data_IF_908376246450
#
_entry.id   IF_908376246450
#
_cell.length_a   1.000
_cell.length_b   1.000
_cell.length_c   1.000
_cell.angle_alpha   90.00
_cell.angle_beta   90.00
_cell.angle_gamma   90.00
#
_symmetry.space_group_name_H-M   'P 1'
#
loop_
_entity.id
_entity.type
_entity.pdbx_description
1 polymer ?
#
# COMPACT_ATOMS: atom_id res chain seq x y z
N UNK A 1 -8.73 7.56 13.05
CA UNK A 1 -7.52 7.57 12.88
C UNK A 1 -6.54 6.93 12.15
N UNK A 2 -6.31 7.28 11.10
CA UNK A 2 -5.34 6.46 10.14
C UNK A 2 -3.69 6.14 10.84
N UNK A 3 -3.42 5.28 10.63
CA UNK A 3 -2.46 4.94 11.29
C UNK A 3 -1.32 4.41 10.17
N UNK A 4 0.18 4.93 10.03
CA UNK A 4 1.15 4.67 9.48
C UNK A 4 1.26 2.97 9.84
N UNK A 5 1.56 2.42 8.70
CA UNK A 5 1.99 0.43 8.73
C UNK A 5 3.42 1.01 8.52
N UNK A 6 4.06 1.81 7.50
CA UNK A 6 5.38 1.99 7.57
C UNK A 6 5.46 3.17 7.64
N UNK A 7 7.09 3.79 8.03
CA UNK A 7 7.81 5.01 8.07
C UNK A 7 9.78 4.89 7.65
N UNK A 8 9.72 5.50 6.82
CA UNK A 8 10.83 6.08 6.86
C UNK A 8 11.15 7.44 7.13
N UNK A 9 12.45 7.57 7.97
CA UNK A 9 12.58 8.75 8.85
C UNK A 9 14.45 8.88 8.87
N UNK A 10 14.49 10.33 8.57
CA UNK A 10 13.80 11.66 8.71
C UNK A 10 13.24 11.92 7.37
N UNK A 11 12.24 12.87 7.09
CA UNK A 11 11.78 13.24 5.70
C UNK A 11 12.70 14.04 5.24
N UNK A 12 14.32 13.91 5.46
CA UNK A 12 15.09 15.25 5.02
C UNK A 12 16.44 14.70 3.81
N UNK A 13 16.02 14.63 2.29
CA UNK A 13 17.21 14.06 1.56
C UNK A 13 18.33 14.56 2.26
N UNK A 14 18.90 15.65 2.50
CA UNK A 14 20.54 16.44 2.91
C UNK A 14 20.76 15.31 4.24
N UNK A 15 19.73 14.98 5.54
CA UNK A 15 20.26 14.37 6.56
C UNK A 15 20.31 12.83 6.01
N UNK A 16 19.05 11.92 5.15
CA UNK A 16 19.58 10.68 4.43
C UNK A 16 20.82 10.31 4.32
N UNK A 17 21.09 11.30 3.51
CA UNK A 17 22.29 11.53 2.07
C UNK A 17 23.28 11.34 3.58
N UNK A 18 23.17 12.25 4.38
CA UNK A 18 24.70 12.19 5.14
C UNK A 18 24.75 11.55 6.23
N UNK A 19 23.47 10.98 7.07
CA UNK A 19 23.20 10.37 7.97
C UNK A 19 22.96 8.84 8.16
N UNK A 20 22.47 8.71 7.10
CA UNK A 20 21.31 7.55 6.67
C UNK A 20 20.05 7.42 7.41
N UNK A 21 19.41 6.35 6.88
CA UNK A 21 17.31 6.37 7.56
C UNK A 21 17.40 5.53 8.01
N UNK A 22 16.42 5.55 8.71
CA UNK A 22 15.28 4.07 9.66
C UNK A 22 14.49 3.85 9.21
N UNK A 23 14.01 2.70 8.27
CA UNK A 23 12.64 2.13 8.13
C UNK A 23 12.32 1.56 9.55
N UNK A 24 10.86 1.96 9.77
CA UNK A 24 10.24 1.30 11.12
C UNK A 24 8.42 0.73 10.38
N UNK A 25 8.52 -0.78 10.79
CA UNK A 25 7.16 -1.52 10.15
C UNK A 25 6.61 -1.75 11.46
N UNK A 26 5.01 -1.59 11.39
CA UNK A 26 4.41 -1.77 12.64
C UNK A 26 3.65 -2.97 12.41
N UNK A 27 4.40 -3.68 12.59
CA UNK A 27 4.13 -5.28 11.91
C UNK A 27 2.46 -5.71 12.60
N UNK A 28 2.49 -5.60 13.78
CA UNK A 28 1.34 -5.73 14.86
C UNK A 28 -0.16 -5.69 14.24
N UNK A 29 -0.01 -3.93 13.53
CA UNK A 29 -0.81 -3.33 12.88
C UNK A 29 -1.51 -4.49 11.19
N UNK A 30 -0.57 -4.49 10.59
CA UNK A 30 -0.78 -5.66 9.73
C UNK A 30 -1.34 -7.08 9.61
N UNK A 31 -1.09 -7.60 10.80
CA UNK A 31 -1.21 -8.88 11.21
C UNK A 31 -2.54 -8.51 11.86
N UNK A 32 -2.63 -7.59 12.25
CA UNK A 32 -4.62 -7.27 13.13
C UNK A 32 -5.28 -7.02 11.31
N UNK A 33 -4.91 -6.36 10.74
CA UNK A 33 -6.11 -6.25 9.80
C UNK A 33 -6.23 -7.82 8.70
N UNK A 34 -5.06 -8.56 8.65
CA UNK A 34 -4.85 -9.72 7.89
C UNK A 34 -5.95 -10.43 8.32
N UNK A 35 -6.16 -10.52 9.81
CA UNK A 35 -7.06 -11.54 10.83
C UNK A 35 -7.93 -11.17 10.55
N UNK A 36 -8.50 -9.90 10.51
CA UNK A 36 -10.24 -9.31 10.37
C UNK A 36 -9.95 -9.22 9.00
N UNK A 37 -9.75 -9.76 7.75
CA UNK A 37 -9.93 -9.69 6.47
C UNK A 37 -9.80 -11.41 6.19
N UNK A 38 -9.40 -12.09 6.48
CA UNK A 38 -9.11 -13.60 6.78
C UNK A 38 -10.77 -14.10 6.71
N UNK A 39 -11.45 -14.82 5.46
CA UNK A 39 -12.83 -15.37 5.55
C UNK A 39 -14.00 -14.13 5.34
N UNK A 40 -13.62 -13.45 5.35
CA UNK A 40 -14.70 -11.83 5.01
C UNK A 40 -15.41 -12.10 3.81
N UNK A 41 -15.38 -12.99 2.88
CA UNK A 41 -15.63 -13.24 1.23
C UNK A 41 -14.93 -12.27 0.93
N UNK A 42 -14.12 -11.28 0.79
CA UNK A 42 -13.93 -10.52 -0.32
C UNK A 42 -13.12 -11.17 -1.36
N UNK A 43 -12.09 -11.97 -0.66
CA UNK A 43 -11.09 -12.69 -1.64
C UNK A 43 -12.15 -13.62 -2.83
N UNK A 44 -13.21 -14.20 -2.09
CA UNK A 44 -14.28 -15.06 -2.71
C UNK A 44 -14.68 -13.96 -4.11
N UNK A 45 -15.35 -13.28 -3.75
CA UNK A 45 -15.66 -12.06 -4.82
C UNK A 45 -14.72 -11.89 -6.20
N UNK A 46 -13.29 -11.15 -5.31
CA UNK A 46 -12.89 -10.51 -6.40
C UNK A 46 -11.83 -11.18 -7.30
N UNK A 47 -11.71 -12.53 -6.79
CA UNK A 47 -10.10 -13.35 -7.30
C UNK A 47 -10.49 -14.20 -8.62
N UNK A 48 -9.91 -14.02 -9.26
CA UNK A 48 -10.30 -15.02 -10.68
C UNK A 48 -10.59 -16.52 -10.70
N UNK A 49 -9.27 -16.92 -9.88
CA UNK A 49 -9.47 -18.31 -9.85
C UNK A 49 -9.04 -19.10 -8.67
N UNK A 50 -8.99 -20.53 -8.81
CA UNK A 50 -8.32 -21.25 -7.34
C UNK A 50 -7.04 -21.06 -7.22
N UNK A 51 -6.29 -21.25 -8.47
CA UNK A 51 -4.81 -20.92 -7.87
C UNK A 51 -4.29 -19.46 -7.44
N UNK A 52 -5.17 -18.51 -7.68
CA UNK A 52 -4.67 -17.31 -7.43
C UNK A 52 -5.06 -17.05 -5.88
N UNK A 53 -6.08 -17.75 -5.53
CA UNK A 53 -6.80 -17.94 -4.10
C UNK A 53 -5.60 -18.91 -3.34
N UNK A 54 -5.00 -19.80 -3.61
CA UNK A 54 -4.38 -20.71 -3.26
C UNK A 54 -3.03 -20.00 -3.00
N UNK A 55 -2.52 -19.77 -3.89
CA UNK A 55 -1.38 -18.26 -3.61
C UNK A 55 -1.28 -17.40 -2.37
N UNK A 56 -2.63 -16.29 -2.42
CA UNK A 56 -3.32 -15.61 -1.90
C UNK A 56 -3.20 -16.33 0.17
N UNK A 57 -4.08 -17.22 0.19
CA UNK A 57 -3.89 -17.76 1.25
C UNK A 57 -2.46 -18.27 2.16
N UNK A 58 -1.85 -18.62 1.21
CA UNK A 58 -0.88 -19.33 1.77
C UNK A 58 0.43 -18.15 1.77
N UNK A 59 0.77 -17.43 0.86
CA UNK A 59 1.87 -16.14 1.09
C UNK A 59 1.15 -14.54 0.84
N UNK A 60 0.09 -14.50 1.30
CA UNK A 60 -0.13 -12.80 1.03
C UNK A 60 0.60 -12.36 2.13
N UNK A 61 0.71 -12.77 3.39
CA UNK A 61 0.41 -12.46 4.33
C UNK A 61 1.99 -11.89 4.29
N UNK A 62 2.74 -13.10 4.09
CA UNK A 62 4.63 -12.78 4.46
C UNK A 62 4.93 -11.90 3.16
N UNK A 63 4.54 -11.69 1.83
CA UNK A 63 4.21 -11.17 0.80
C UNK A 63 4.16 -9.74 1.05
N UNK A 64 2.94 -9.25 1.64
CA UNK A 64 2.43 -8.27 2.11
C UNK A 64 3.69 -7.35 2.96
N UNK A 65 3.96 -8.25 3.96
CA UNK A 65 4.69 -7.50 4.70
C UNK A 65 6.43 -7.22 4.26
N UNK A 66 7.04 -8.29 3.08
CA UNK A 66 7.73 -8.20 2.68
C UNK A 66 7.92 -6.86 1.40
N UNK A 67 6.78 -6.58 1.14
CA UNK A 67 6.79 -5.70 0.08
C UNK A 67 7.01 -4.18 0.64
N UNK A 68 5.64 -4.30 1.50
CA UNK A 68 6.16 -3.10 3.01
C UNK A 68 7.65 -2.68 3.34
N UNK A 69 8.18 -3.74 3.73
CA UNK A 69 9.66 -3.48 4.47
C UNK A 69 10.50 -3.17 2.74
N UNK A 70 10.35 -4.02 1.69
CA UNK A 70 11.05 -3.24 0.78
C UNK A 70 10.91 -2.00 -0.13
N UNK A 71 9.59 -1.78 0.22
CA UNK A 71 8.99 -0.12 -0.31
C UNK A 71 10.11 0.97 0.77
N UNK A 72 9.82 0.62 2.12
CA UNK A 72 10.44 1.67 2.87
C UNK A 72 11.86 1.49 3.00
N UNK A 73 12.84 0.36 2.90
CA UNK A 73 14.21 0.04 3.40
C UNK A 73 14.71 0.36 1.73
N UNK A 74 14.31 -0.17 0.51
CA UNK A 74 14.90 0.29 -0.38
C UNK A 74 14.47 1.23 -1.10
N UNK A 75 12.84 1.31 -1.02
CA UNK A 75 12.09 2.50 -2.07
C UNK A 75 12.92 4.03 -0.85
N UNK A 76 11.84 3.89 -0.23
CA UNK A 76 12.57 5.40 0.54
C UNK A 76 13.48 5.72 0.56
N UNK A 77 14.69 4.30 1.28
CA UNK A 77 15.64 4.26 1.66
C UNK A 77 16.61 4.70 0.57
N UNK A 78 16.66 4.83 -0.39
CA UNK A 78 17.49 4.79 -2.30
C UNK A 78 16.96 5.85 -2.93
N UNK A 79 17.86 6.02 -4.03
CA UNK A 79 17.80 7.27 -5.15
C UNK A 79 18.47 8.26 -4.63
N UNK A 80 18.38 9.30 -5.58
CA UNK A 80 19.79 10.11 -5.47
C UNK A 80 18.85 11.27 -6.42
N UNK A 81 18.76 12.82 -6.55
CA UNK A 81 18.49 13.52 -7.37
C UNK A 81 20.26 13.79 -7.80
N UNK A 82 19.88 14.48 -9.19
CA UNK A 82 21.15 14.80 -9.80
C UNK A 82 21.40 16.19 -9.39
N UNK A 83 22.49 16.58 -9.21
CA UNK A 83 23.16 17.84 -8.92
C UNK A 83 22.82 19.03 -9.68
N UNK A 84 21.95 19.83 -8.16
CA UNK A 84 21.40 21.05 -8.63
C UNK A 84 20.02 21.05 -9.27
N UNK A 85 19.37 19.71 -8.95
CA UNK A 85 17.84 19.55 -8.87
C UNK A 85 17.48 19.77 -7.52
N UNK A 86 16.12 20.60 -7.45
CA UNK A 86 15.48 20.89 -6.52
C UNK A 86 14.78 19.80 -6.17
N UNK A 87 14.48 19.65 -4.75
CA UNK A 87 13.20 18.60 -3.96
C UNK A 87 12.27 18.48 -4.46
N UNK A 88 11.59 19.87 -4.60
CA UNK A 88 10.30 20.14 -4.98
C UNK A 88 10.31 20.34 -6.47
N UNK A 89 11.08 20.28 -6.99
CA UNK A 89 10.91 19.70 -8.81
C UNK A 89 9.48 18.90 -9.10
N UNK A 90 9.15 18.13 -8.82
CA UNK A 90 7.44 17.21 -9.11
C UNK A 90 6.67 18.02 -8.87
N UNK A 91 6.57 19.15 -8.14
CA UNK A 91 5.41 19.87 -7.01
C UNK A 91 4.33 18.49 -6.99
N UNK A 92 3.29 19.13 -7.14
CA UNK A 92 1.93 18.58 -6.92
C UNK A 92 1.87 16.73 -7.40
N UNK A 93 2.89 16.26 -8.38
CA UNK A 93 2.79 15.11 -8.13
C UNK A 93 4.09 14.29 -7.42
N UNK A 94 5.46 14.74 -6.96
CA UNK A 94 6.47 14.28 -6.57
C UNK A 94 5.80 13.35 -5.38
N UNK A 95 4.96 12.92 -4.64
CA UNK A 95 4.03 12.55 -3.96
C UNK A 95 3.85 11.14 -4.24
N UNK A 96 3.17 11.21 -5.77
CA UNK A 96 2.32 9.90 -6.43
C UNK A 96 3.75 9.12 -7.07
N UNK A 97 4.89 9.91 -7.28
CA UNK A 97 5.99 9.49 -7.89
C UNK A 97 7.07 8.95 -7.28
N UNK A 98 6.70 9.42 -6.09
CA UNK A 98 7.86 9.17 -4.94
C UNK A 98 7.02 7.66 -4.01
N UNK A 99 6.09 7.37 -3.94
CA UNK A 99 5.33 6.28 -2.99
C UNK A 99 5.81 5.27 -4.90
N UNK A 100 5.11 6.01 -6.05
CA UNK A 100 5.58 4.61 -7.29
C UNK A 100 6.11 4.03 -6.93
N UNK A 101 7.84 4.50 -7.23
CA UNK A 101 9.09 4.19 -7.03
C UNK A 101 9.54 3.66 -5.83
N UNK A 102 8.79 3.91 -5.10
CA UNK A 102 8.97 2.64 -3.49
C UNK A 102 7.92 1.40 -3.80
N UNK A 103 6.89 1.44 -4.46
CA UNK A 103 6.01 -0.05 -4.32
C UNK A 103 6.34 -0.43 -5.49
N UNK A 104 7.60 0.18 -6.71
CA UNK A 104 8.37 -0.85 -7.74
C UNK A 104 9.25 -1.07 -7.56
N UNK A 105 9.92 -0.50 -6.36
CA UNK A 105 11.49 -1.42 -5.45
C UNK A 105 11.17 -2.84 -4.66
N UNK A 106 9.49 -2.59 -4.57
CA UNK A 106 9.02 -3.78 -3.67
C UNK A 106 8.64 -5.35 -4.87
N UNK A 107 7.54 -4.16 -5.48
CA UNK A 107 7.39 -5.69 -6.38
C UNK A 107 8.68 -5.93 -7.10
N UNK A 108 9.37 -5.25 -7.86
CA UNK A 108 10.32 -5.87 -8.57
C UNK A 108 11.86 -6.61 -8.01
N UNK A 109 11.74 -6.63 -6.90
CA UNK A 109 12.83 -7.45 -6.08
C UNK A 109 12.12 -8.25 -5.05
N UNK A 110 10.99 -8.33 -4.61
CA UNK A 110 10.08 -9.67 -3.78
C UNK A 110 10.17 -10.96 -4.79
N UNK A 111 10.46 -10.96 -6.47
CA UNK A 111 10.66 -12.13 -6.82
C UNK A 111 12.34 -12.60 -7.02
N UNK A 112 13.26 -11.77 -6.83
CA UNK A 112 14.27 -12.01 -6.74
C UNK A 112 15.01 -12.94 -6.18
N UNK A 113 15.85 -14.12 -6.67
CA UNK A 113 16.57 -15.50 -6.12
C UNK A 113 16.98 -14.71 -4.84
N UNK A 114 17.30 -14.04 -4.37
CA UNK A 114 18.51 -13.52 -3.23
C UNK A 114 17.28 -13.78 -1.66
N UNK A 115 15.96 -13.01 -2.30
CA UNK A 115 14.91 -13.34 -1.37
C UNK A 115 14.58 -14.73 -0.84
N UNK A 116 14.55 -15.71 -1.31
CA UNK A 116 15.20 -17.21 -1.32
C UNK A 116 15.79 -17.74 -0.75
N UNK A 117 17.40 -17.14 -1.09
CA UNK A 117 18.83 -17.30 -0.50
C UNK A 117 18.78 -16.70 0.92
N UNK A 118 18.92 -15.84 1.01
CA UNK A 118 18.45 -14.76 2.42
C UNK A 118 17.27 -15.89 3.32
N UNK A 119 16.43 -16.54 2.92
CA UNK A 119 14.94 -17.25 3.69
C UNK A 119 14.00 -16.07 3.81
N UNK A 120 13.78 -15.32 3.13
CA UNK A 120 12.72 -14.19 3.36
C UNK A 120 11.53 -14.46 2.58
N UNK A 121 11.68 -15.13 1.52
CA UNK A 121 10.23 -15.70 0.53
C UNK A 121 10.89 -17.72 0.73
N UNK A 122 9.74 -18.35 0.76
CA UNK A 122 9.85 -19.67 0.91
C UNK A 122 10.16 -20.40 -0.71
N UNK A 123 10.10 -19.57 -1.43
CA UNK A 123 9.99 -20.34 -3.20
C UNK A 123 9.98 -19.77 -4.10
N UNK A 124 9.49 -19.71 -5.66
CA UNK A 124 9.52 -18.64 -7.09
C UNK A 124 8.43 -18.43 -7.18
N UNK A 125 7.12 -19.06 -6.46
CA UNK A 125 5.94 -18.63 -6.85
C UNK A 125 5.36 -18.00 -5.70
N UNK A 126 5.74 -17.33 -4.83
CA UNK A 126 5.43 -16.92 -2.91
C UNK A 126 5.11 -15.43 -3.62
N UNK A 127 5.88 -14.68 -4.45
CA UNK A 127 5.59 -13.08 -4.93
C UNK A 127 4.40 -13.10 -5.59
N UNK A 128 3.53 -14.26 -6.38
CA UNK A 128 2.55 -14.15 -7.04
C UNK A 128 1.45 -13.60 -6.30
N UNK A 129 1.20 -14.02 -5.42
CA UNK A 129 0.23 -13.28 -4.12
C UNK A 129 0.03 -12.31 -4.17
N UNK A 130 1.36 -11.38 -4.04
CA UNK A 130 1.77 -9.70 -3.88
C UNK A 130 1.13 -9.27 -5.27
N UNK A 131 2.15 -9.91 -6.26
CA UNK A 131 1.73 -9.15 -7.43
C UNK A 131 0.29 -9.09 -8.24
N UNK A 132 -0.36 -10.55 -7.61
CA UNK A 132 -1.84 -10.93 -8.18
C UNK A 132 -2.58 -9.67 -6.98
N UNK A 133 -2.66 -9.04 -5.99
CA UNK A 133 -3.50 -8.44 -5.17
C UNK A 133 -2.85 -7.05 -5.37
N UNK A 134 -1.76 -6.91 -5.89
CA UNK A 134 -1.59 -5.41 -6.72
C UNK A 134 -2.05 -4.81 -7.68
N UNK A 135 -2.13 -5.99 -8.44
CA UNK A 135 -3.15 -5.41 -9.64
C UNK A 135 -4.19 -5.45 -9.26
N UNK A 136 -4.82 -6.62 -8.87
CA UNK A 136 -6.19 -6.44 -8.16
C UNK A 136 -6.65 -5.22 -7.70
N UNK A 137 -6.17 -5.13 -6.89
CA UNK A 137 -5.99 -3.74 -6.19
C UNK A 137 -6.28 -2.06 -6.78
N UNK A 138 -5.12 -2.42 -7.44
CA UNK A 138 -4.62 -1.12 -8.53
C UNK A 138 -5.97 -0.80 -9.89
N UNK A 139 -6.26 -2.13 -10.62
CA UNK A 139 -6.89 -2.01 -11.49
C UNK A 139 -9.02 -1.63 -10.98
N UNK A 140 -8.96 -2.55 -10.05
CA UNK A 140 -10.08 -2.57 -9.44
C UNK A 140 -10.50 -2.39 -7.84
N UNK A 141 -9.86 -2.80 -6.69
CA UNK A 141 -10.49 -2.99 -5.56
C UNK A 141 -10.65 -2.03 -5.00
N UNK A 142 -9.55 -1.04 -5.08
CA UNK A 142 -9.04 -0.06 -4.41
C UNK A 142 -10.44 1.13 -4.44
N UNK A 143 -11.42 1.06 -5.50
CA UNK A 143 -12.19 1.66 -6.28
C UNK A 143 -13.12 1.58 -5.18
N UNK A 144 -13.42 0.76 -4.17
CA UNK A 144 -14.39 0.51 -3.17
C UNK A 144 -14.45 1.69 -1.97
N UNK A 145 -13.24 2.52 -1.66
CA UNK A 145 -12.83 3.51 -0.93
C UNK A 145 -13.20 4.98 -1.63
N UNK A 146 -13.76 4.79 -2.95
CA UNK A 146 -13.81 6.16 -3.36
C UNK A 146 -15.18 6.25 -3.70
N UNK A 147 -15.82 7.37 -3.50
CA UNK A 147 -17.70 7.81 -4.18
C UNK A 147 -17.87 8.12 -5.41
N UNK A 148 -18.22 7.53 -5.59
CA UNK A 148 -19.19 6.96 -7.08
C UNK A 148 -18.92 8.70 -7.85
N UNK A 149 -18.52 8.65 -8.99
CA UNK A 149 -18.26 9.72 -10.04
C UNK A 149 -16.83 10.42 -9.77
N UNK A 150 -16.25 10.39 -8.35
CA UNK A 150 -15.09 10.88 -8.16
C UNK A 150 -13.52 10.36 -8.55
N UNK A 151 -13.04 11.23 -8.19
CA UNK A 151 -11.49 10.69 -9.01
C UNK A 151 -10.27 9.91 -8.01
N UNK A 152 -9.42 9.83 -8.45
CA UNK A 152 -8.46 8.76 -6.83
C UNK A 152 -7.44 10.04 -6.72
N UNK A 153 -7.29 10.43 -5.51
CA UNK A 153 -6.67 11.86 -4.77
C UNK A 153 -5.62 11.31 -4.24
N UNK A 154 -5.94 10.44 -3.39
CA UNK A 154 -4.48 10.26 -2.40
C UNK A 154 -3.79 9.15 -2.49
N UNK A 155 -2.18 9.79 -2.42
CA UNK A 155 -1.44 9.68 -3.26
C UNK A 155 -0.55 8.07 -3.42
N UNK A 156 -1.44 7.04 -2.43
CA UNK A 156 -0.95 5.87 -2.26
C UNK A 156 -2.02 4.68 -3.23
N UNK A 157 -3.18 5.83 -3.44
CA UNK A 157 -4.42 5.07 -4.08
C UNK A 157 -3.96 5.08 -5.78
N UNK A 158 -3.21 6.50 -5.86
CA UNK A 158 -2.67 7.22 -7.14
C UNK A 158 -1.36 6.57 -7.46
N UNK A 159 -0.74 6.19 -6.72
CA UNK A 159 0.55 5.33 -7.07
C UNK A 159 0.26 3.86 -7.83
N UNK A 160 -0.77 3.34 -6.76
CA UNK A 160 -0.89 1.74 -7.29
C UNK A 160 -1.94 1.59 -8.45
N UNK A 161 -2.82 2.58 -8.75
CA UNK A 161 -3.50 2.78 -9.77
C UNK A 161 -2.53 3.31 -11.07
N UNK A 162 -1.50 4.22 -10.88
CA UNK A 162 -0.78 4.19 -12.13
C UNK A 162 0.23 2.90 -12.71
N UNK A 163 0.21 2.51 -11.38
CA UNK A 163 1.55 0.93 -11.85
C UNK A 163 0.67 0.03 -12.64
N UNK A 164 -0.47 -0.12 -11.60
CA UNK A 164 -0.97 -1.28 -12.96
C UNK A 164 -1.72 -0.82 -13.98
N UNK A 165 -2.38 0.17 -14.17
CA UNK A 165 -2.89 0.77 -15.35
C UNK A 165 -1.64 0.80 -16.41
N UNK A 166 -0.66 0.98 -16.17
CA UNK A 166 0.38 1.75 -17.15
C UNK A 166 1.11 -0.39 -17.49
N UNK A 167 1.38 -1.08 -16.22
CA UNK A 167 1.46 -2.68 -16.85
C UNK A 167 0.59 -3.18 -17.40
N UNK A 168 -1.23 -2.63 -17.33
CA UNK A 168 -2.12 -3.01 -18.16
C UNK A 168 -1.91 -2.98 -19.21
N UNK A 169 -1.69 -1.47 -20.09
CA UNK A 169 -1.76 -0.81 -21.33
C UNK A 169 -0.48 -1.48 -22.12
N UNK A 170 0.82 -1.54 -21.01
CA UNK A 170 1.72 -1.80 -22.15
C UNK A 170 2.25 -3.43 -21.97
N UNK A 171 1.46 -3.95 -21.17
CA UNK A 171 1.69 -5.93 -21.43
C UNK A 171 0.23 -6.22 -22.54
N UNK A 172 -0.39 -5.20 -23.19
CA UNK A 172 -1.67 -5.50 -23.51
C UNK A 172 -1.52 -6.31 -25.08
N UNK A 173 -0.43 -5.96 -25.84
CA UNK A 173 -0.30 -6.58 -27.02
C UNK A 173 0.44 -8.29 -26.72
N UNK A 174 0.76 -8.77 -25.40
CA UNK A 174 1.19 -9.77 -25.10
C UNK A 174 -0.06 -10.46 -24.09
N UNK A 175 -0.64 -10.10 -23.60
CA UNK A 175 -1.43 -10.19 -22.96
C UNK A 175 -1.04 -10.39 -21.33
N UNK A 176 -0.59 -9.70 -20.86
CA UNK A 176 0.40 -9.76 -19.84
C UNK A 176 -0.97 -9.65 -18.58
N UNK A 177 -1.05 -9.11 -18.74
CA UNK A 177 -2.46 -8.66 -17.59
C UNK A 177 -3.75 -8.59 -18.60
N UNK A 178 -4.59 -9.13 -18.13
CA UNK A 178 -6.56 -8.94 -18.86
C UNK A 178 -6.96 -8.53 -17.98
N UNK A 179 -8.15 -7.56 -18.04
CA UNK A 179 -9.44 -7.88 -17.32
C UNK A 179 -10.63 -8.96 -18.51
N UNK A 180 -10.68 -9.89 -17.58
CA UNK A 180 -11.58 -10.91 -17.83
C UNK A 180 -13.36 -11.12 -17.76
N UNK A 181 -14.20 -10.76 -18.34
CA UNK A 181 -15.48 -11.44 -17.53
C UNK A 181 -15.95 -12.77 -17.50
N UNK A 182 -16.57 -13.21 -16.27
CA UNK A 182 -17.18 -14.90 -16.22
C UNK A 182 -18.57 -13.92 -14.75
N UNK A 183 -19.38 -14.44 -15.41
CA UNK A 183 -20.79 -14.37 -15.19
C UNK A 183 -20.74 -13.13 -14.98
N UNK A 184 -20.97 -12.18 -15.78
CA UNK A 184 -21.34 -10.69 -15.78
C UNK A 184 -20.06 -10.05 -15.07
N UNK A 185 -19.40 -10.87 -14.31
CA UNK A 185 -18.09 -10.06 -13.70
C UNK A 185 -16.86 -9.68 -13.82
N UNK A 186 -16.39 -8.71 -13.75
CA UNK A 186 -15.09 -8.20 -14.03
C UNK A 186 -13.92 -8.95 -13.08
N UNK A 187 -13.02 -9.26 -13.38
CA UNK A 187 -11.45 -9.85 -13.11
C UNK A 187 -10.29 -9.47 -13.32
N UNK A 188 -9.67 -8.92 -12.56
CA UNK A 188 -8.08 -9.57 -12.80
C UNK A 188 -7.69 -10.82 -13.33
N UNK A 189 -6.92 -11.09 -14.40
CA UNK A 189 -5.73 -12.21 -14.91
C UNK A 189 -4.59 -11.82 -15.39
N UNK A 190 -4.21 -12.44 -14.63
CA UNK A 190 -2.64 -12.08 -15.09
C UNK A 190 -1.56 -13.41 -15.81
N UNK A 191 -1.31 -13.78 -16.75
CA UNK A 191 -1.09 -14.80 -17.84
C UNK A 191 0.39 -14.59 -17.60
N UNK A 192 1.01 -13.97 -17.39
CA UNK A 192 2.93 -13.99 -17.56
C UNK A 192 3.26 -12.96 -16.53
N UNK A 193 3.74 -13.85 -15.22
CA UNK A 193 4.12 -12.93 -13.93
C UNK A 193 5.92 -12.52 -13.83
N UNK A 194 6.46 -13.06 -15.28
CA UNK A 194 7.85 -12.65 -15.61
C UNK A 194 7.65 -11.43 -16.40
N UNK A 195 6.69 -11.85 -17.14
CA UNK A 195 6.84 -10.46 -18.04
C UNK A 195 6.50 -9.37 -17.20
N UNK A 196 5.33 -9.39 -16.53
CA UNK A 196 5.20 -8.29 -15.51
C UNK A 196 6.14 -7.57 -14.77
N UNK A 197 6.85 -8.89 -14.16
CA UNK A 197 8.22 -8.54 -13.55
C UNK A 197 9.08 -6.89 -14.44
N UNK A 198 9.42 -7.82 -15.59
CA UNK A 198 9.91 -6.79 -16.63
C UNK A 198 9.10 -5.31 -17.02
N UNK A 199 7.91 -5.23 -16.68
CA UNK A 199 7.48 -4.19 -16.93
C UNK A 199 7.67 -3.03 -15.84
N UNK A 200 7.30 -3.74 -14.41
CA UNK A 200 7.46 -3.31 -13.34
C UNK A 200 8.75 -2.74 -13.24
N UNK A 201 10.43 -3.38 -13.78
CA UNK A 201 11.27 -3.00 -14.02
C UNK A 201 11.43 -1.83 -15.17
N UNK A 202 10.71 -2.14 -15.97
CA UNK A 202 10.78 -0.67 -17.19
C UNK A 202 10.06 0.38 -16.57
N UNK A 203 9.08 0.52 -15.84
CA UNK A 203 8.48 1.71 -15.10
C UNK A 203 9.59 2.33 -14.24
N UNK A 204 9.80 1.04 -13.23
CA UNK A 204 10.57 1.91 -12.25
C UNK A 204 12.19 2.71 -12.63
N UNK A 205 12.87 2.41 -13.48
CA UNK A 205 13.80 2.97 -14.38
C UNK A 205 13.09 4.13 -15.20
N UNK A 206 11.99 4.21 -15.43
CA UNK A 206 11.78 5.63 -16.20
C UNK A 206 10.93 6.70 -14.82
N UNK A 207 10.85 6.10 -13.69
CA UNK A 207 9.92 7.36 -12.51
C UNK A 207 11.41 7.45 -11.20
N UNK A 208 12.51 6.73 -11.81
CA UNK A 208 13.76 6.75 -11.34
C UNK A 208 14.32 8.05 -11.91
N UNK A 209 14.16 7.84 -13.41
CA UNK A 209 14.48 8.99 -14.29
C UNK A 209 14.45 10.24 -13.85
N UNK A 210 12.56 10.29 -13.89
CA UNK A 210 11.88 11.42 -13.80
C UNK A 210 11.67 12.31 -12.31
N UNK A 211 12.19 11.46 -11.14
CA UNK A 211 12.66 11.98 -9.86
C UNK A 211 13.98 12.54 -10.13
N UNK A 212 14.86 11.72 -10.42
CA UNK A 212 16.23 12.17 -10.12
C UNK A 212 16.50 13.25 -11.18
N UNK A 213 16.11 13.47 -12.39
CA UNK A 213 16.52 14.93 -13.45
C UNK A 213 15.24 15.99 -12.85
N UNK A 214 14.01 15.71 -11.46
CA UNK A 214 13.14 16.43 -11.28
C UNK A 214 12.08 16.70 -13.12
N UNK A 215 12.10 15.92 -13.56
CA UNK A 215 10.94 16.10 -15.13
C UNK A 215 9.76 16.34 -14.57
N UNK A 216 9.36 17.44 -14.45
CA UNK A 216 8.07 17.59 -13.90
C UNK A 216 7.05 17.43 -15.15
N UNK A 217 7.24 18.11 -16.41
CA UNK A 217 6.56 17.43 -17.52
C UNK A 217 6.15 15.78 -17.05
N UNK A 218 7.15 15.11 -17.33
CA UNK A 218 7.10 13.72 -17.62
C UNK A 218 6.23 13.13 -16.62
N UNK A 219 6.62 13.54 -15.45
CA UNK A 219 5.67 13.25 -14.08
C UNK A 219 3.88 13.70 -14.22
N UNK A 220 4.20 14.89 -14.49
CA UNK A 220 2.74 15.00 -14.75
C UNK A 220 2.17 14.34 -16.27
N UNK A 221 2.35 13.84 -16.93
CA UNK A 221 1.54 13.36 -18.15
C UNK A 221 1.56 11.43 -17.61
N UNK A 222 2.61 10.98 -16.69
CA UNK A 222 2.39 10.06 -16.30
C UNK A 222 1.27 9.93 -14.97
N UNK A 223 1.04 10.57 -14.85
CA UNK A 223 0.47 10.95 -13.11
C UNK A 223 -0.97 11.18 -14.06
N UNK A 224 -1.54 11.91 -14.76
CA UNK A 224 -2.69 12.12 -15.16
C UNK A 224 -3.62 11.60 -16.48
N UNK A 225 -2.60 11.04 -16.86
CA UNK A 225 -2.64 9.75 -17.79
C UNK A 225 -3.50 8.52 -17.06
N UNK A 226 -2.72 8.54 -15.70
CA UNK A 226 -2.75 6.42 -15.51
C UNK A 226 -3.69 6.71 -14.14
N UNK A 227 -2.94 7.63 -13.11
CA UNK A 227 -3.63 7.91 -11.72
C UNK A 227 -4.70 8.42 -11.19
N UNK A 228 -5.19 9.31 -12.29
CA UNK A 228 -6.11 9.85 -11.72
C UNK A 228 -7.85 9.49 -12.08
N UNK A 229 -7.78 9.32 -13.08
CA UNK A 229 -9.31 8.78 -13.78
C UNK A 229 -9.78 7.49 -13.93
N UNK A 230 -10.96 7.35 -13.31
CA UNK A 230 -11.47 5.54 -12.95
C UNK A 230 -12.63 5.62 -13.94
N UNK A 231 -12.35 4.36 -14.69
CA UNK A 231 -13.58 4.12 -15.69
C UNK A 231 -14.69 3.67 -14.55
N UNK A 232 -15.81 4.49 -15.26
CA UNK A 232 -17.32 4.57 -14.21
C UNK A 232 -17.83 3.29 -13.90
N UNK A 233 -18.04 2.35 -15.26
CA UNK A 233 -18.74 1.51 -15.76
C UNK A 233 -17.77 0.18 -13.77
N UNK A 234 -16.69 0.34 -14.69
CA UNK A 234 -15.86 -0.86 -13.76
C UNK A 234 -15.93 -0.26 -11.84
N UNK A 235 -15.98 1.22 -11.95
CA UNK A 235 -16.66 1.37 -10.15
C UNK A 235 -17.76 1.23 -10.14
N UNK A 236 -18.76 1.27 -10.46
CA UNK A 236 -20.51 1.03 -10.63
C UNK A 236 -20.35 -0.32 -10.23
N UNK A 237 -20.07 -1.76 -10.70
CA UNK A 237 -19.44 -2.67 -10.85
C UNK A 237 -18.86 -3.22 -9.32
N UNK A 238 -17.86 -2.63 -9.10
CA UNK A 238 -17.18 -3.21 -7.90
C UNK A 238 -17.78 -2.71 -6.58
N UNK A 239 -18.29 -1.19 -6.67
CA UNK A 239 -19.40 -0.58 -5.14
C UNK A 239 -20.55 -1.87 -5.18
N UNK A 240 -21.05 -2.16 -6.69
CA UNK A 240 -21.97 -2.86 -6.56
C UNK A 240 -21.81 -4.39 -5.61
N UNK A 241 -20.64 -4.61 -6.40
CA UNK A 241 -20.12 -5.73 -5.67
C UNK A 241 -19.48 -6.04 -4.26
N UNK A 242 -19.25 -5.19 -3.96
CA UNK A 242 -18.55 -4.83 -2.26
C UNK A 242 -19.72 -4.63 -1.31
N UNK A 243 -20.83 -4.07 -2.17
CA UNK A 243 -21.83 -3.91 -0.98
C UNK A 243 -23.17 -4.99 -0.54
N UNK A 244 -23.02 -6.38 -1.65
CA UNK A 244 -23.52 -7.08 -1.11
C UNK A 244 -22.27 -8.14 -0.29
N UNK A 245 -21.26 -7.93 0.06
CA UNK A 245 -20.50 -8.73 1.10
C UNK A 245 -20.81 -7.96 2.54
N UNK A 246 -21.56 -6.67 2.91
CA UNK A 246 -21.94 -6.27 3.83
C UNK A 246 -20.31 -6.51 4.93
N UNK A 247 -19.75 -6.19 4.87
CA UNK A 247 -18.17 -6.21 5.61
C UNK A 247 -18.65 -4.69 6.19
N UNK A 248 -18.19 -5.34 7.65
CA UNK A 248 -18.40 -4.01 8.35
C UNK A 248 -16.84 -3.29 8.50
N UNK A 249 -17.29 -1.69 8.02
CA UNK A 249 -16.67 -0.56 8.07
C UNK A 249 -15.35 -0.33 8.68
N UNK A 250 -14.59 -0.08 8.41
CA UNK A 250 -12.98 0.12 9.05
C UNK A 250 -12.95 1.11 10.33
N UNK A 251 -13.17 0.39 11.51
CA UNK A 251 -13.39 1.23 12.79
C UNK A 251 -11.84 1.56 13.94
N UNK A 252 -10.76 1.79 13.37
CA UNK A 252 -9.43 1.84 13.61
C UNK A 252 -9.30 1.00 14.34
N UNK A 253 -7.92 0.95 15.72
CA UNK A 253 -7.96 0.29 16.71
C UNK A 253 -8.21 0.97 17.74
N UNK A 254 -7.71 -0.22 18.98
CA UNK A 254 -7.88 0.38 20.19
C UNK A 254 -6.19 0.30 20.82
N UNK A 255 -6.33 1.42 21.37
CA UNK A 255 -4.73 1.41 22.10
C UNK A 255 -4.79 0.77 23.68
N UNK A 256 -3.58 0.62 23.81
CA UNK A 256 -3.36 -0.05 25.06
C UNK A 256 -2.97 0.86 26.05
N UNK A 257 -3.88 0.40 27.33
CA UNK A 257 -4.05 1.52 28.77
C UNK A 257 -2.80 1.08 29.06
N UNK A 258 -2.35 1.94 29.35
CA UNK A 258 -0.75 2.69 30.49
C UNK A 258 -1.19 2.84 32.10
N UNK A 259 -1.10 1.61 32.70
CA UNK A 259 -1.17 2.18 34.52
C UNK A 259 0.85 2.01 35.07
N UNK A 260 0.96 3.03 35.34
CA UNK A 260 2.37 2.97 35.99
C UNK A 260 2.27 2.52 37.36
N UNK A 261 3.30 1.72 37.37
CA UNK A 261 3.12 1.16 39.16
C UNK A 261 4.45 1.83 39.76
N UNK A 262 4.21 2.66 40.64
CA UNK A 262 5.47 2.80 41.72
C UNK A 262 5.63 2.64 42.96
N UNK A 263 7.17 3.05 43.02
CA UNK A 263 7.39 2.58 44.36
C UNK A 263 7.23 3.76 45.35
N UNK A 264 7.65 3.68 46.56
CA UNK A 264 7.40 4.64 47.53
C UNK A 264 7.88 6.28 47.66
N UNK A 265 8.76 6.34 46.93
CA UNK A 265 9.62 7.32 46.18
C UNK A 265 8.86 8.15 45.14
N UNK A 266 7.98 7.37 44.09
CA UNK A 266 6.73 7.94 43.43
C UNK A 266 7.65 7.86 41.93
N UNK A 267 8.83 7.19 41.90
CA UNK A 267 9.62 6.35 40.76
C UNK A 267 8.67 4.77 40.19
N UNK A 268 8.59 5.23 38.85
CA UNK A 268 8.06 4.30 37.91
C UNK A 268 8.62 2.76 37.89
N UNK A 269 8.44 2.03 38.65
CA UNK A 269 8.97 0.77 38.81
C UNK A 269 8.43 -0.40 37.46
N UNK A 270 7.09 -0.35 37.19
CA UNK A 270 6.87 -1.18 36.35
C UNK A 270 5.69 -0.24 35.62
N UNK A 271 5.14 -0.62 33.89
CA UNK A 271 4.31 -0.08 33.31
C UNK A 271 3.31 -1.58 32.83
N UNK A 272 2.10 -1.89 33.79
CA UNK A 272 1.12 -2.30 32.83
C UNK A 272 0.58 -1.80 31.69
N UNK A 273 0.19 -2.81 30.84
CA UNK A 273 -0.28 -2.76 29.89
C UNK A 273 -1.73 -3.55 29.13
N UNK A 274 -3.29 -2.99 29.34
CA UNK A 274 -4.06 -4.32 29.18
C UNK A 274 -4.88 -3.48 28.05
N UNK A 275 -5.66 -4.34 27.64
CA UNK A 275 -6.47 -3.91 26.41
C UNK A 275 -8.24 -4.33 26.50
N UNK A 276 -8.28 -4.26 27.82
CA UNK A 276 -9.78 -4.32 28.73
C UNK A 276 -11.00 -3.67 27.82
N UNK A 277 -10.61 -2.56 27.65
CA UNK A 277 -12.03 -1.58 26.78
C UNK A 277 -12.01 -1.98 24.96
N UNK A 278 -13.43 -2.21 24.45
CA UNK A 278 -13.71 -2.24 23.15
C UNK A 278 -13.34 -1.13 23.00
N UNK A 279 -13.60 -0.58 21.65
CA UNK A 279 -12.95 0.53 20.30
C UNK A 279 -14.07 1.82 21.11
N UNK A 280 -15.35 1.18 21.48
CA UNK A 280 -16.98 2.31 21.57
C UNK A 280 -15.92 2.97 22.64
N UNK A 281 -16.40 2.00 23.74
CA UNK A 281 -15.86 2.16 24.96
C UNK A 281 -14.74 3.10 25.07
N UNK A 282 -13.65 3.08 24.95
CA UNK A 282 -12.47 3.73 24.20
C UNK A 282 -12.73 5.12 23.55
N UNK A 283 -13.54 5.12 22.98
CA UNK A 283 -13.63 6.32 22.54
C UNK A 283 -14.72 7.56 22.78
N UNK A 284 -15.40 6.48 23.53
CA UNK A 284 -16.27 7.16 24.58
C UNK A 284 -15.60 8.06 26.11
N UNK A 285 -14.36 7.59 26.18
CA UNK A 285 -13.83 7.62 27.47
C UNK A 285 -12.87 9.07 26.81
N UNK A 286 -12.04 8.60 25.53
CA UNK A 286 -11.36 9.79 25.13
C UNK A 286 -12.26 10.96 24.78
N UNK A 287 -13.57 10.91 24.76
CA UNK A 287 -14.29 11.93 24.51
C UNK A 287 -14.63 12.45 25.74
N UNK A 288 -14.80 11.94 26.85
CA UNK A 288 -14.94 12.71 27.85
C UNK A 288 -13.81 13.21 28.71
N UNK A 289 -12.37 12.47 28.72
CA UNK A 289 -10.96 13.34 29.07
C UNK A 289 -11.19 14.09 28.34
N UNK A 290 -10.66 14.24 27.09
CA UNK A 290 -10.02 15.36 26.30
C UNK A 290 -11.22 16.24 25.44
N UNK A 291 -12.24 16.32 25.82
CA UNK A 291 -13.43 17.50 25.22
C UNK A 291 -13.25 18.90 25.40
N UNK A 292 -12.42 18.96 26.23
CA UNK A 292 -12.06 20.46 26.47
C UNK A 292 -10.61 21.00 25.63
N UNK A 293 -10.74 19.98 24.53
CA UNK A 293 -9.05 20.46 23.61
C UNK A 293 -9.86 21.38 22.86
N UNK A 294 -9.27 22.59 22.69
CA UNK A 294 -9.64 23.69 21.92
C UNK A 294 -10.26 23.34 19.92
N UNK A 295 -11.20 23.55 19.56
CA UNK A 295 -11.22 22.98 18.22
C UNK A 295 -10.33 23.85 17.07
N UNK A 296 -9.50 23.41 16.38
CA UNK A 296 -8.24 24.34 15.81
C UNK A 296 -8.83 24.09 14.20
N UNK A 297 -10.24 24.18 14.23
CA UNK A 297 -10.87 24.09 12.66
C UNK A 297 -10.71 25.83 12.25
N UNK A 298 -10.20 26.39 12.65
CA UNK A 298 -10.43 28.01 11.95
C UNK A 298 -8.90 28.59 11.37
#
# INVERSE_FOLDING_TARGET
PATAIGINLPNSNWIRSVHGSKSVTIGNLTDAYNKAAHGNGFMDEFVYGAEEKEWIDKYADLTGDLHTDLHECLGHGSGQLLPGIDQDALKAYGSTIEEARADLFGLYYLPDQKMIELGLTPNEDAFKAEYYIYMMNGLMTQLVRIEYGHSVEEAHMRNRQLIAKWAYEKGASEKVVELVKKEEKTYVKINDYKKLRDLFGTLLAEIQRIKSEGDYEAARQLVEKYAVKVDPQLHAEVLSRYEKLHLAPYKGFINPVYEAVTDEKGRIIEVKVSYQEGYAEQMLRYSREYSNLPYLNE
#
